data_IF_157207059279
#
_entry.id   IF_157207059279
#
_cell.length_a   1.000
_cell.length_b   1.000
_cell.length_c   1.000
_cell.angle_alpha   90.00
_cell.angle_beta   90.00
_cell.angle_gamma   90.00
#
_symmetry.space_group_name_H-M   'P 1'
#
loop_
_entity.id
_entity.type
_entity.pdbx_description
1 polymer ?
#
# COMPACT_ATOMS: atom_id res chain seq x y z
N UNK A 1 -5.15 16.93 -11.96
CA UNK A 1 -4.14 18.59 -11.23
C UNK A 1 -5.11 19.69 -10.91
N UNK A 2 -6.56 19.98 -11.69
CA UNK A 2 -7.10 21.36 -11.73
C UNK A 2 -8.24 20.89 -9.90
N UNK A 3 -8.61 20.12 -10.28
CA UNK A 3 -9.65 19.62 -9.07
C UNK A 3 -8.64 19.84 -7.34
N UNK A 4 -7.32 19.48 -7.55
CA UNK A 4 -6.41 19.69 -6.10
C UNK A 4 -5.76 20.72 -6.34
N UNK A 5 -6.17 21.46 -7.00
CA UNK A 5 -5.89 22.92 -6.55
C UNK A 5 -6.59 23.70 -5.64
N UNK A 6 -6.09 24.18 -4.58
CA UNK A 6 -6.83 24.47 -3.65
C UNK A 6 -7.70 26.37 -3.94
N UNK A 7 -6.86 26.98 -4.95
CA UNK A 7 -8.03 28.21 -5.81
C UNK A 7 -9.40 27.72 -6.10
N UNK A 8 -9.15 26.73 -6.84
CA UNK A 8 -10.53 25.93 -7.56
C UNK A 8 -11.73 25.44 -6.24
N UNK A 9 -11.50 25.65 -5.10
CA UNK A 9 -12.39 25.32 -3.84
C UNK A 9 -13.02 23.96 -4.55
N UNK A 10 -12.52 22.80 -4.90
CA UNK A 10 -12.90 21.51 -5.32
C UNK A 10 -13.75 20.72 -3.92
N UNK A 11 -14.99 20.13 -4.39
CA UNK A 11 -15.83 19.63 -3.06
C UNK A 11 -14.98 18.40 -3.11
N UNK A 12 -15.06 17.56 -1.89
CA UNK A 12 -14.94 16.33 -1.55
C UNK A 12 -15.70 15.08 -2.80
N UNK A 13 -16.70 15.66 -3.12
CA UNK A 13 -17.46 14.76 -4.03
C UNK A 13 -16.64 15.06 -5.94
N UNK A 14 -16.55 16.33 -5.62
CA UNK A 14 -15.87 16.15 -7.10
C UNK A 14 -13.85 15.73 -7.15
N UNK A 15 -13.11 15.38 -6.15
CA UNK A 15 -12.54 14.84 -5.90
C UNK A 15 -12.17 13.53 -5.93
N UNK A 16 -13.65 13.11 -4.82
CA UNK A 16 -13.31 11.40 -4.86
C UNK A 16 -13.87 10.91 -6.27
N UNK A 17 -14.79 11.60 -7.30
CA UNK A 17 -15.14 11.40 -8.50
C UNK A 17 -14.10 11.45 -9.33
N UNK A 18 -13.05 12.56 -9.58
CA UNK A 18 -11.73 12.69 -10.02
C UNK A 18 -10.88 11.02 -10.07
N UNK A 19 -10.54 10.93 -8.34
CA UNK A 19 -9.10 9.89 -8.14
C UNK A 19 -10.29 8.45 -8.58
N UNK A 20 -11.94 8.80 -8.36
CA UNK A 20 -11.77 7.16 -8.72
C UNK A 20 -11.92 6.74 -9.97
N UNK A 21 -12.27 7.93 -10.67
CA UNK A 21 -11.61 8.28 -12.03
C UNK A 21 -10.51 7.39 -13.17
N UNK A 22 -9.35 7.62 -12.17
CA UNK A 22 -8.22 7.69 -12.54
C UNK A 22 -7.99 6.25 -12.28
N UNK A 23 -8.88 6.01 -11.14
CA UNK A 23 -8.19 4.46 -10.29
C UNK A 23 -9.00 3.16 -11.74
N UNK A 24 -9.85 3.79 -12.00
CA UNK A 24 -10.99 2.54 -12.96
C UNK A 24 -9.85 2.68 -14.22
N UNK A 25 -9.33 3.51 -14.64
CA UNK A 25 -8.52 3.34 -15.91
C UNK A 25 -7.28 2.99 -15.31
N UNK A 26 -6.54 2.55 -14.36
CA UNK A 26 -5.32 2.54 -13.92
C UNK A 26 -5.05 0.81 -14.19
N UNK A 27 -3.81 0.42 -14.78
CA UNK A 27 -3.64 -1.14 -14.26
C UNK A 27 -2.69 -1.62 -13.02
N UNK A 28 -2.10 -0.54 -12.78
CA UNK A 28 -0.99 -0.68 -11.44
C UNK A 28 -0.58 0.21 -10.97
N UNK A 29 -1.54 0.15 -9.56
CA UNK A 29 -1.39 0.86 -8.09
C UNK A 29 0.07 0.65 -7.72
N UNK A 30 0.60 1.70 -7.90
CA UNK A 30 1.98 1.93 -7.16
C UNK A 30 1.89 2.80 -5.59
N UNK A 31 1.51 2.16 -4.33
CA UNK A 31 0.90 2.69 -3.38
C UNK A 31 2.60 2.81 -1.84
N UNK A 32 3.08 4.13 -1.98
CA UNK A 32 4.21 3.97 -1.18
C UNK A 32 3.72 4.60 0.27
N UNK A 33 3.65 3.61 1.23
CA UNK A 33 2.95 3.45 2.50
C UNK A 33 3.97 4.06 3.61
N UNK A 34 5.18 4.29 3.46
CA UNK A 34 6.04 4.79 4.34
C UNK A 34 5.15 6.26 5.17
N UNK A 35 5.86 6.71 6.37
CA UNK A 35 5.25 7.31 7.37
C UNK A 35 4.84 7.17 8.57
N UNK A 36 4.36 8.02 9.73
CA UNK A 36 3.97 7.17 10.51
C UNK A 36 2.81 6.55 10.65
N UNK A 37 1.88 6.75 10.03
CA UNK A 37 0.71 5.98 9.52
C UNK A 37 0.59 6.11 8.24
N UNK A 38 -0.47 5.41 7.22
CA UNK A 38 -0.71 5.49 5.87
C UNK A 38 -1.54 6.34 6.00
N UNK A 39 -1.29 7.25 4.68
CA UNK A 39 -2.59 8.33 4.58
C UNK A 39 -3.60 7.52 4.24
N UNK A 40 -4.55 8.66 5.00
CA UNK A 40 -6.32 8.10 5.06
C UNK A 40 -6.83 7.62 3.55
N UNK A 41 -6.41 8.93 3.05
CA UNK A 41 -6.74 9.04 1.20
C UNK A 41 -6.40 7.43 0.56
N UNK A 42 -4.87 7.43 0.85
CA UNK A 42 -4.08 6.33 -0.22
C UNK A 42 -4.47 5.21 0.74
N UNK A 43 -4.91 5.15 2.36
CA UNK A 43 -5.45 3.36 2.21
C UNK A 43 -6.96 2.90 1.72
N UNK A 44 -7.94 4.17 1.70
CA UNK A 44 -9.21 3.92 0.69
C UNK A 44 -9.12 3.88 -0.88
N UNK A 45 -8.06 4.58 -1.02
CA UNK A 45 -7.95 4.20 -2.71
C UNK A 45 -7.10 2.77 -2.38
N UNK A 46 -6.51 1.81 -1.64
CA UNK A 46 -6.02 0.47 -2.23
C UNK A 46 -7.28 -0.30 -1.64
N UNK A 47 -7.95 0.12 -0.47
CA UNK A 47 -9.13 -0.95 -0.36
C UNK A 47 -10.32 -0.80 -1.66
N UNK A 48 -10.37 0.54 -2.50
CA UNK A 48 -11.50 0.26 -3.33
C UNK A 48 -10.68 -0.22 -4.86
N UNK A 49 -9.44 -0.05 -5.09
CA UNK A 49 -8.80 -0.88 -5.83
C UNK A 49 -8.69 -2.37 -5.50
N UNK A 50 -8.47 -2.67 -4.85
CA UNK A 50 -8.83 -4.33 -4.25
C UNK A 50 -10.37 -4.46 -4.48
N UNK A 51 -11.11 -3.94 -3.86
CA UNK A 51 -12.46 -3.67 -4.55
C UNK A 51 -13.09 -4.30 -6.24
N UNK A 52 -12.21 -3.65 -6.65
CA UNK A 52 -12.18 -3.69 -8.48
C UNK A 52 -11.96 -4.63 -9.03
N UNK A 53 -10.37 -5.34 -8.33
CA UNK A 53 -10.12 -6.65 -8.88
C UNK A 53 -10.48 -7.58 -8.47
N UNK A 54 -11.16 -7.63 -7.16
CA UNK A 54 -12.17 -8.78 -6.66
C UNK A 54 -13.70 -8.88 -7.60
N UNK A 55 -14.01 -7.77 -7.95
CA UNK A 55 -15.50 -7.34 -9.07
C UNK A 55 -15.32 -7.92 -10.36
N UNK A 56 -13.96 -8.05 -10.44
CA UNK A 56 -13.18 -7.87 -12.29
C UNK A 56 -11.81 -8.13 -12.45
N UNK A 57 -11.95 -10.24 -11.71
CA UNK A 57 -10.88 -10.46 -11.85
C UNK A 57 -9.86 -10.80 -13.23
N UNK A 58 -10.76 -11.01 -13.92
CA UNK A 58 -9.54 -10.83 -15.91
C UNK A 58 -9.09 -9.25 -15.35
N UNK A 59 -9.32 -8.31 -15.62
CA UNK A 59 -8.60 -7.06 -15.29
C UNK A 59 -7.10 -6.99 -15.79
N UNK A 60 -6.41 -8.06 -15.02
CA UNK A 60 -5.31 -7.58 -15.19
C UNK A 60 -4.47 -6.48 -14.02
N UNK A 61 -5.12 -6.04 -13.03
CA UNK A 61 -5.03 -4.88 -12.05
C UNK A 61 -4.13 -5.37 -11.42
N UNK A 62 -2.90 -4.51 -10.55
CA UNK A 62 -2.58 -5.31 -9.70
C UNK A 62 -2.04 -3.67 -8.58
N UNK A 63 -2.28 -4.38 -7.39
CA UNK A 63 -1.17 -3.34 -5.92
C UNK A 63 0.36 -3.52 -5.96
N UNK A 64 0.94 -2.55 -5.85
CA UNK A 64 2.11 -2.76 -5.58
C UNK A 64 2.56 -1.55 -4.51
N UNK A 65 2.61 -2.44 -3.44
CA UNK A 65 2.87 -1.52 -2.30
C UNK A 65 4.61 -1.30 -2.24
N UNK A 66 5.20 -0.09 -1.66
CA UNK A 66 6.35 0.33 -1.18
C UNK A 66 6.68 0.87 0.08
N UNK A 67 7.24 -0.03 1.35
CA UNK A 67 7.15 0.13 2.21
C UNK A 67 9.09 0.15 2.52
N UNK A 68 9.92 1.63 2.64
CA UNK A 68 11.17 1.49 3.02
C UNK A 68 11.47 2.17 4.83
N UNK A 69 10.20 2.33 5.16
CA UNK A 69 10.16 2.79 6.70
C UNK A 69 11.43 2.41 7.57
N UNK A 70 12.24 2.64 8.19
CA UNK A 70 13.04 1.88 8.93
C UNK A 70 12.40 0.96 10.29
N UNK A 71 11.21 1.41 10.67
CA UNK A 71 10.18 1.14 11.66
C UNK A 71 9.85 -0.17 11.24
N UNK A 72 9.78 -0.68 10.11
CA UNK A 72 9.00 -1.78 9.65
C UNK A 72 9.75 -3.02 10.07
N UNK A 73 10.67 -3.12 10.96
CA UNK A 73 11.40 -4.46 11.47
C UNK A 73 12.15 -4.89 10.65
N UNK A 74 12.68 -4.05 9.51
CA UNK A 74 14.00 -4.23 8.93
C UNK A 74 15.33 -3.91 9.02
N UNK A 75 15.13 -2.64 10.04
CA UNK A 75 16.37 -1.83 10.73
C UNK A 75 17.09 -2.89 11.81
N UNK A 76 18.13 -2.98 11.58
CA UNK A 76 19.32 -4.11 12.04
C UNK A 76 18.62 -3.76 14.10
N UNK A 77 18.49 -2.87 14.66
CA UNK A 77 18.16 -2.43 15.97
C UNK A 77 16.95 -2.78 16.25
N UNK A 78 15.83 -2.77 15.39
CA UNK A 78 14.26 -3.03 15.63
C UNK A 78 14.32 -4.51 15.14
N UNK A 79 15.01 -4.64 14.09
CA UNK A 79 14.36 -6.15 13.88
C UNK A 79 15.11 -7.07 14.49
N UNK A 80 16.10 -6.78 15.62
CA UNK A 80 16.47 -7.97 16.30
C UNK A 80 15.39 -7.90 17.59
N UNK A 81 15.05 -7.19 17.86
CA UNK A 81 14.22 -7.01 19.64
C UNK A 81 13.19 -8.36 18.62
N UNK A 82 12.73 -7.21 17.34
CA UNK A 82 11.28 -8.02 17.24
C UNK A 82 11.25 -9.79 16.25
N UNK A 83 12.20 -9.87 16.00
CA UNK A 83 12.96 -11.34 15.52
C UNK A 83 13.20 -12.32 17.35
N UNK A 84 13.39 -11.70 18.32
CA UNK A 84 13.61 -12.19 19.13
C UNK A 84 11.66 -12.50 20.27
N UNK A 85 10.98 -11.31 19.74
CA UNK A 85 9.55 -11.61 20.15
C UNK A 85 9.06 -12.34 19.04
N UNK A 86 9.40 -12.95 17.74
CA UNK A 86 8.79 -13.38 16.58
C UNK A 86 9.25 -14.73 17.07
N UNK A 87 10.10 -15.42 17.75
CA UNK A 87 10.53 -16.66 17.78
C UNK A 87 9.77 -16.86 18.91
N UNK A 88 9.20 -16.05 19.64
CA UNK A 88 8.04 -16.88 20.95
C UNK A 88 6.85 -17.22 20.16
N UNK A 89 6.75 -15.71 19.18
CA UNK A 89 5.19 -15.79 18.58
C UNK A 89 4.95 -16.50 17.66
N UNK A 90 4.04 -17.05 17.02
CA UNK A 90 3.40 -17.59 15.28
C UNK A 90 4.05 -16.06 14.50
N UNK A 91 4.36 -16.08 13.43
CA UNK A 91 5.25 -15.35 12.59
C UNK A 91 3.44 -14.27 12.08
N UNK A 92 2.87 -15.36 12.02
CA UNK A 92 1.52 -13.91 11.45
C UNK A 92 1.14 -13.21 12.63
N UNK A 93 1.31 -13.52 13.87
CA UNK A 93 0.95 -12.65 14.98
C UNK A 93 1.90 -11.89 15.57
N UNK A 94 3.16 -12.22 14.98
CA UNK A 94 4.71 -11.45 14.74
C UNK A 94 4.35 -9.88 14.36
N UNK A 95 3.91 -10.07 12.58
CA UNK A 95 3.42 -9.32 11.81
C UNK A 95 2.69 -8.29 11.78
N UNK A 96 1.33 -8.57 12.73
CA UNK A 96 0.18 -8.61 13.52
C UNK A 96 0.83 -6.73 14.27
N UNK A 97 1.20 -7.39 15.32
CA UNK A 97 1.91 -6.72 16.52
C UNK A 97 3.05 -5.57 16.37
N UNK A 98 3.80 -5.83 15.53
CA UNK A 98 5.39 -5.26 15.03
C UNK A 98 5.19 -4.43 14.05
N UNK A 99 4.22 -4.80 13.43
CA UNK A 99 4.38 -3.71 12.11
C UNK A 99 4.06 -2.88 12.43
N UNK A 100 4.16 -1.27 11.57
CA UNK A 100 3.76 0.24 11.81
C UNK A 100 3.02 0.49 10.75
N UNK A 101 2.81 -0.43 10.07
CA UNK A 101 1.63 -0.57 8.97
C UNK A 101 0.13 -0.94 9.08
N UNK A 102 -0.66 -0.34 8.63
CA UNK A 102 -2.04 -0.75 9.16
C UNK A 102 -2.11 -2.41 8.45
N UNK A 103 -2.48 -3.72 8.67
CA UNK A 103 -2.55 -4.55 8.36
C UNK A 103 -3.82 -4.85 7.03
N UNK A 104 -4.53 -3.97 7.44
CA UNK A 104 -6.01 -4.39 6.44
C UNK A 104 -5.10 -3.34 5.19
N UNK A 105 -4.71 -2.82 5.16
CA UNK A 105 -4.02 -1.93 3.48
C UNK A 105 -2.84 -3.00 3.05
N UNK A 106 -2.24 -3.52 4.36
CA UNK A 106 -0.96 -4.59 3.67
C UNK A 106 -1.69 -5.69 3.60
N UNK A 107 -2.46 -6.46 3.95
CA UNK A 107 -3.21 -7.67 3.07
C UNK A 107 -4.04 -7.04 1.51
N UNK A 108 -4.58 -6.51 2.01
CA UNK A 108 -4.79 -5.68 0.11
C UNK A 108 -3.55 -6.18 -0.84
N UNK A 109 -2.49 -5.32 -0.46
CA UNK A 109 -1.48 -5.38 -1.20
C UNK A 109 -1.07 -6.91 -1.40
N UNK A 110 -0.77 -7.56 -0.74
CA UNK A 110 -0.40 -8.79 -0.59
C UNK A 110 -1.50 -9.87 -0.95
N UNK A 111 -2.27 -9.84 -0.98
CA UNK A 111 -3.42 -10.58 -1.74
C UNK A 111 -3.35 -10.05 -3.54
N UNK A 112 -3.28 -8.90 -3.91
CA UNK A 112 -3.54 -8.28 -5.50
C UNK A 112 -2.33 -8.29 -5.93
N UNK A 113 -1.30 -7.97 -5.02
CA UNK A 113 -0.09 -7.34 -5.75
C UNK A 113 1.32 -8.20 -4.73
N UNK A 114 2.42 -6.82 -4.80
CA UNK A 114 3.33 -7.63 -4.00
C UNK A 114 3.49 -6.12 -3.30
N UNK A 115 4.37 -6.76 -2.19
CA UNK A 115 4.93 -5.43 -1.22
C UNK A 115 6.84 -5.42 -1.19
N UNK A 116 7.16 -4.27 -1.76
CA UNK A 116 8.55 -4.14 -1.48
C UNK A 116 8.93 -3.50 -0.64
N UNK A 117 10.25 -3.86 0.07
CA UNK A 117 11.06 -2.76 0.78
C UNK A 117 11.65 -1.86 0.37
N UNK A 118 12.38 -1.78 -1.09
CA UNK A 118 13.47 -0.92 -1.62
C UNK A 118 13.14 -0.68 -2.97
N UNK A 119 13.00 0.78 -3.40
CA UNK A 119 12.62 1.31 -4.76
C UNK A 119 13.40 0.31 -6.00
N UNK A 120 14.41 0.12 -5.78
CA UNK A 120 15.46 -0.99 -6.67
C UNK A 120 14.72 -2.17 -6.80
N UNK A 121 14.22 -3.34 -6.05
CA UNK A 121 13.57 -4.10 -6.13
C UNK A 121 12.11 -4.12 -7.03
N UNK A 122 11.39 -2.74 -6.67
CA UNK A 122 10.21 -2.25 -7.27
C UNK A 122 10.52 -1.97 -8.75
N UNK A 123 11.64 -1.25 -9.13
CA UNK A 123 11.62 -1.01 -10.48
C UNK A 123 12.20 -2.20 -10.95
N UNK A 124 12.95 -3.42 -10.73
CA UNK A 124 13.14 -4.69 -11.44
C UNK A 124 12.15 -5.54 -11.60
N UNK A 125 11.32 -5.52 -10.59
CA UNK A 125 9.52 -6.23 -10.91
C UNK A 125 9.11 -5.66 -12.16
N UNK A 126 8.82 -4.00 -11.96
CA UNK A 126 8.46 -3.34 -12.89
C UNK A 126 9.18 -3.51 -14.83
N UNK A 127 10.43 -3.99 -14.69
CA UNK A 127 11.01 -4.15 -15.57
C UNK A 127 10.76 -5.28 -16.37
N UNK A 128 10.32 -6.70 -15.36
CA UNK A 128 10.25 -7.93 -15.96
C UNK A 128 8.56 -8.18 -16.25
N UNK A 129 7.99 -7.11 -15.49
CA UNK A 129 6.73 -7.18 -15.56
C UNK A 129 5.58 -6.67 -16.97
#
# INVERSE_FOLDING_TARGET
EAINDKRNCATAIQIYDGDTNELLTTDILIAVIDGLAIDPGLATEIGWFAREIELNPNSNKIILGLYTDCRDGTNVTVKETLDQKAAMLNNNIAESQFSYVNLYSVGAIKKYGKLFKTVEELIDFLKKY
#
